data_IF_880164123602
#
_entry.id   IF_880164123602
#
_cell.length_a   1.000
_cell.length_b   1.000
_cell.length_c   1.000
_cell.angle_alpha   90.00
_cell.angle_beta   90.00
_cell.angle_gamma   90.00
#
_symmetry.space_group_name_H-M   'P 1'
#
loop_
_entity.id
_entity.type
_entity.pdbx_description
1 polymer ?
#
# COMPACT_ATOMS: atom_id res chain seq x y z
N UNK A 1 -16.66 11.19 3.74
CA UNK A 1 -16.12 10.69 5.44
C UNK A 1 -14.64 10.41 6.14
N UNK A 2 -14.19 11.95 6.23
CA UNK A 2 -12.88 11.73 6.09
C UNK A 2 -12.38 11.89 7.41
N UNK A 3 -11.37 11.01 7.35
CA UNK A 3 -10.90 10.78 8.75
C UNK A 3 -8.72 10.68 8.62
N UNK A 4 -8.36 11.64 9.46
CA UNK A 4 -6.62 11.28 9.72
C UNK A 4 -6.65 10.41 10.78
N UNK A 5 -5.90 9.03 10.45
CA UNK A 5 -5.73 7.78 11.21
C UNK A 5 -4.40 8.16 11.22
N UNK A 6 -3.89 7.85 12.74
CA UNK A 6 -2.47 7.79 13.18
C UNK A 6 -2.03 6.71 13.85
N UNK A 7 -1.15 6.15 13.75
CA UNK A 7 -0.69 4.80 15.23
C UNK A 7 0.43 4.75 15.50
N UNK A 8 1.29 3.87 16.04
CA UNK A 8 2.61 3.64 16.25
C UNK A 8 2.98 4.95 17.02
N UNK A 9 2.28 5.35 17.93
CA UNK A 9 2.71 7.43 18.82
C UNK A 9 3.22 6.98 20.13
N UNK A 10 4.26 7.75 20.10
CA UNK A 10 5.52 7.61 21.29
C UNK A 10 5.09 7.46 22.54
N UNK A 11 5.45 6.50 23.07
CA UNK A 11 4.94 5.89 24.62
C UNK A 11 3.43 5.18 24.35
N UNK A 12 2.93 5.08 23.09
CA UNK A 12 2.13 4.41 22.85
C UNK A 12 1.63 3.72 21.83
N UNK A 13 2.83 2.46 21.71
CA UNK A 13 2.77 1.88 20.13
C UNK A 13 1.82 0.67 19.70
N UNK A 14 0.81 0.14 20.57
CA UNK A 14 -0.47 0.00 20.17
C UNK A 14 -1.54 0.80 20.18
N UNK A 15 -1.15 2.49 20.03
CA UNK A 15 -2.24 3.36 20.21
C UNK A 15 -2.92 3.45 18.38
N UNK A 16 -4.03 3.62 18.28
CA UNK A 16 -4.56 4.47 16.95
C UNK A 16 -5.05 5.42 17.43
N UNK A 17 -5.13 7.10 16.67
CA UNK A 17 -5.71 7.88 17.14
C UNK A 17 -6.32 8.25 15.69
N UNK A 18 -7.50 9.24 15.41
CA UNK A 18 -8.33 9.09 14.55
C UNK A 18 -8.65 11.37 14.58
N UNK A 19 -8.36 11.47 13.74
CA UNK A 19 -8.90 13.56 13.79
C UNK A 19 -10.69 13.74 13.81
N UNK A 20 -11.11 15.20 13.28
CA UNK A 20 -12.06 14.99 13.78
C UNK A 20 -12.58 14.89 12.30
N UNK A 21 -14.12 14.38 11.77
CA UNK A 21 -14.32 14.49 10.65
C UNK A 21 -14.78 15.37 9.99
N UNK A 22 -14.06 15.56 8.44
CA UNK A 22 -13.58 15.95 7.88
C UNK A 22 -12.73 17.00 8.08
N UNK A 23 -11.80 17.22 9.42
CA UNK A 23 -11.10 17.91 9.78
C UNK A 23 -10.32 17.42 10.04
N UNK A 24 -8.64 17.64 9.84
CA UNK A 24 -7.07 17.06 9.51
C UNK A 24 -6.99 17.56 11.31
N UNK A 25 -7.52 19.22 11.20
CA UNK A 25 -6.78 20.15 12.28
C UNK A 25 -6.88 19.55 13.49
N UNK A 26 -8.52 19.21 13.74
CA UNK A 26 -9.01 18.97 15.53
C UNK A 26 -8.74 17.33 15.98
N UNK A 27 -8.00 17.54 16.66
CA UNK A 27 -7.57 16.08 17.79
C UNK A 27 -8.53 16.52 18.98
N UNK A 28 -9.04 16.83 19.46
CA UNK A 28 -10.25 17.02 20.05
C UNK A 28 -11.71 17.54 20.29
N UNK A 29 -12.54 16.48 20.36
CA UNK A 29 -13.93 16.75 20.02
C UNK A 29 -14.30 16.68 18.24
N UNK A 30 -15.40 16.97 17.75
CA UNK A 30 -16.08 16.51 16.23
C UNK A 30 -15.57 14.97 16.08
N UNK A 31 -15.65 14.00 17.10
CA UNK A 31 -15.99 12.61 16.60
C UNK A 31 -13.96 12.39 16.83
N UNK A 32 -13.17 12.86 16.93
CA UNK A 32 -12.12 12.49 17.32
C UNK A 32 -11.89 12.16 18.20
N UNK A 33 -10.94 11.04 18.54
CA UNK A 33 -10.84 10.28 19.50
C UNK A 33 -8.95 9.30 19.26
N UNK A 34 -9.02 8.46 20.27
CA UNK A 34 -7.90 7.45 20.05
C UNK A 34 -8.31 6.13 21.02
N UNK A 35 -7.59 4.94 20.48
CA UNK A 35 -7.87 3.46 21.04
C UNK A 35 -6.71 2.92 21.40
N UNK A 36 -6.31 2.49 22.50
CA UNK A 36 -4.96 1.66 22.79
C UNK A 36 -5.60 0.41 22.39
N UNK A 37 -4.95 -0.41 21.02
CA UNK A 37 -5.52 -2.01 20.75
C UNK A 37 -5.10 -2.61 22.04
N UNK A 38 -5.87 -3.51 22.77
CA UNK A 38 -5.41 -4.68 23.75
C UNK A 38 -4.91 -6.08 23.03
N UNK A 39 -4.24 -6.91 23.43
CA UNK A 39 -3.70 -8.15 23.51
C UNK A 39 -2.40 -7.92 23.15
N UNK A 40 -1.21 -8.67 22.90
CA UNK A 40 -0.26 -9.24 22.22
C UNK A 40 0.35 -9.17 21.03
N UNK A 41 -0.29 -7.92 20.13
CA UNK A 41 -0.48 -8.09 18.97
C UNK A 41 0.99 -7.16 18.57
N UNK A 42 1.69 -6.45 19.33
CA UNK A 42 3.16 -5.78 19.57
C UNK A 42 2.45 -4.15 18.89
N UNK A 43 3.55 -3.01 18.14
CA UNK A 43 3.52 -2.16 18.10
C UNK A 43 2.26 -1.72 16.64
N UNK A 44 1.71 -0.94 16.30
CA UNK A 44 0.82 -0.76 14.68
C UNK A 44 2.08 -0.17 14.12
N UNK A 45 2.28 -0.92 12.78
CA UNK A 45 3.07 -1.14 11.88
C UNK A 45 2.97 -0.48 10.60
N UNK A 46 1.19 -0.63 9.84
CA UNK A 46 0.66 0.04 8.97
C UNK A 46 -0.68 0.55 9.18
N UNK A 47 -1.37 1.20 8.75
CA UNK A 47 -2.61 1.91 8.51
C UNK A 47 -3.08 1.79 7.07
N UNK A 48 -4.03 0.71 6.72
CA UNK A 48 -4.67 0.95 5.05
C UNK A 48 -6.12 2.09 5.40
N UNK A 49 -6.40 2.64 3.81
CA UNK A 49 -7.47 3.27 3.43
C UNK A 49 -8.57 2.28 3.25
N UNK A 50 -9.31 3.14 2.93
CA UNK A 50 -10.50 3.08 2.05
C UNK A 50 -11.87 3.20 3.17
N UNK A 51 -12.96 2.67 2.66
CA UNK A 51 -14.05 2.15 3.46
C UNK A 51 -14.34 1.76 4.99
N UNK A 52 -13.45 0.56 4.33
CA UNK A 52 -12.53 0.06 5.80
C UNK A 52 -11.59 -0.21 6.10
N UNK A 53 -10.62 0.45 6.85
CA UNK A 53 -9.45 0.87 7.33
C UNK A 53 -9.26 -0.85 8.03
N UNK A 54 -7.68 -1.25 7.85
CA UNK A 54 -6.95 -2.33 8.55
C UNK A 54 -5.94 -1.91 9.06
N UNK A 55 -5.96 -2.20 10.32
CA UNK A 55 -4.81 -1.55 11.18
C UNK A 55 -3.81 -3.48 11.68
N UNK A 56 -2.64 -2.95 10.79
CA UNK A 56 -1.65 -3.70 10.95
C UNK A 56 -0.69 -3.47 12.48
N UNK A 57 -0.60 -4.34 12.86
CA UNK A 57 -0.10 -4.92 14.26
C UNK A 57 1.53 -5.85 13.79
N UNK A 58 2.40 -6.02 14.63
CA UNK A 58 3.59 -6.92 14.15
C UNK A 58 2.84 -8.11 14.42
N UNK A 59 1.99 -8.32 14.84
CA UNK A 59 1.28 -10.07 15.10
C UNK A 59 -0.18 -10.21 15.07
N UNK A 60 -1.03 -9.17 14.86
CA UNK A 60 -2.31 -9.12 14.54
C UNK A 60 -2.86 -8.11 13.65
N UNK A 61 -3.86 -8.29 12.82
CA UNK A 61 -4.19 -6.91 12.44
C UNK A 61 -5.70 -7.30 12.74
N UNK A 62 -5.98 -5.45 13.09
CA UNK A 62 -7.33 -5.06 13.43
C UNK A 62 -8.23 -4.29 12.24
N UNK A 63 -9.47 -4.85 11.84
CA UNK A 63 -10.22 -4.33 11.21
C UNK A 63 -11.31 -2.96 11.69
N UNK A 64 -11.28 -1.87 11.31
CA UNK A 64 -11.44 -0.76 11.88
C UNK A 64 -12.72 -0.61 10.96
N UNK A 65 -14.40 -0.41 11.39
CA UNK A 65 -15.41 -0.22 10.40
C UNK A 65 -16.30 1.69 10.99
N UNK A 66 -15.77 2.62 10.21
CA UNK A 66 -16.83 3.32 10.57
C UNK A 66 -18.29 3.08 10.83
N UNK A 67 -19.09 2.81 12.47
CA UNK A 67 -20.26 2.78 12.73
C UNK A 67 -20.65 4.36 12.81
N UNK A 68 -20.28 5.43 13.21
CA UNK A 68 -20.96 6.61 13.65
C UNK A 68 -20.95 6.55 14.72
N UNK A 69 -21.80 8.11 15.71
CA UNK A 69 -22.67 8.18 16.93
C UNK A 69 -21.67 7.88 18.09
N UNK A 70 -21.41 7.37 19.23
CA UNK A 70 -20.88 7.82 20.50
C UNK A 70 -19.45 6.63 19.85
N UNK A 71 -19.77 5.80 19.71
CA UNK A 71 -18.56 5.15 18.79
C UNK A 71 -18.48 5.62 17.66
N UNK A 72 -17.40 6.13 17.13
CA UNK A 72 -16.58 6.46 15.89
C UNK A 72 -16.55 5.22 15.12
N UNK A 73 -15.32 4.31 15.48
CA UNK A 73 -14.99 3.17 14.81
C UNK A 73 -15.59 1.72 15.70
N UNK A 74 -15.46 0.94 15.14
CA UNK A 74 -15.66 -0.24 15.46
C UNK A 74 -14.00 -1.07 15.23
N UNK A 75 -13.65 -1.83 15.98
CA UNK A 75 -12.57 -2.34 15.76
C UNK A 75 -12.47 -3.98 16.11
N UNK A 76 -12.61 -4.61 15.28
CA UNK A 76 -12.65 -6.21 15.17
C UNK A 76 -11.19 -6.59 14.29
N UNK A 77 -10.45 -8.13 15.36
CA UNK A 77 -9.44 -8.78 15.59
C UNK A 77 -9.68 -9.97 13.92
N UNK A 78 -9.45 -9.76 12.98
CA UNK A 78 -9.49 -10.57 11.92
C UNK A 78 -8.37 -11.41 11.91
N UNK A 79 -7.03 -11.30 12.66
CA UNK A 79 -6.08 -12.22 12.62
C UNK A 79 -5.23 -12.22 13.57
N UNK A 80 -5.37 -12.64 14.65
CA UNK A 80 -4.54 -12.70 16.41
C UNK A 80 -3.34 -13.22 16.29
N UNK A 81 -2.68 -14.01 15.38
CA UNK A 81 -1.57 -14.42 15.60
C UNK A 81 -0.55 -13.99 14.36
N UNK A 82 -0.74 -13.00 13.49
CA UNK A 82 -0.56 -12.31 12.26
C UNK A 82 -0.81 -11.31 11.98
N UNK A 83 0.59 -10.57 11.48
CA UNK A 83 0.54 -9.32 10.89
C UNK A 83 1.41 -8.90 9.73
N UNK A 84 2.32 -7.75 9.58
CA UNK A 84 3.00 -7.22 8.91
C UNK A 84 4.43 -6.56 9.34
N UNK A 85 4.98 -7.35 8.82
CA UNK A 85 6.77 -7.19 9.36
C UNK A 85 7.55 -5.69 9.25
N UNK A 86 6.77 -5.12 8.12
CA UNK A 86 7.31 -3.89 7.74
C UNK A 86 5.99 -2.69 7.19
N UNK A 87 5.92 -2.26 7.70
CA UNK A 87 4.74 -1.23 6.96
C UNK A 87 4.66 -0.86 5.87
N UNK A 88 6.10 -1.04 5.01
CA UNK A 88 5.92 -0.44 3.55
C UNK A 88 6.15 -1.86 2.73
N UNK A 89 5.94 -2.99 3.20
CA UNK A 89 5.46 -4.19 3.14
C UNK A 89 4.13 -4.25 2.70
N UNK A 90 3.07 -3.63 2.93
CA UNK A 90 1.55 -3.65 3.06
C UNK A 90 1.48 -2.62 1.55
N UNK A 91 0.69 -3.42 0.92
CA UNK A 91 0.11 -2.46 -0.50
C UNK A 91 -1.55 -2.59 -0.65
N UNK A 92 -1.96 -2.03 -1.23
CA UNK A 92 -3.92 -1.99 -1.73
C UNK A 92 -4.25 -1.86 -2.56
N UNK A 93 -4.62 -2.33 -3.03
CA UNK A 93 -5.94 -2.18 -4.39
C UNK A 93 -7.57 -1.97 -3.86
N UNK A 94 -7.84 -0.84 -4.09
CA UNK A 94 -9.30 -1.24 -3.71
C UNK A 94 -10.16 -1.85 -2.30
N UNK A 95 -10.45 -2.99 -2.21
CA UNK A 95 -10.60 -3.66 -1.55
C UNK A 95 -9.74 -4.94 -0.95
N UNK A 96 -8.62 -4.96 -1.50
CA UNK A 96 -7.39 -6.00 -1.84
C UNK A 96 -6.62 -5.42 -1.07
N UNK A 97 -6.11 -6.18 0.04
CA UNK A 97 -5.01 -5.62 0.82
C UNK A 97 -3.88 -6.79 0.48
N UNK A 98 -2.34 -6.15 0.27
CA UNK A 98 -1.37 -7.66 0.04
C UNK A 98 -0.58 -6.94 1.12
N UNK A 99 0.40 -8.11 1.88
CA UNK A 99 0.97 -7.75 2.74
C UNK A 99 2.29 -8.97 2.82
N UNK A 100 3.09 -8.51 3.71
CA UNK A 100 4.57 -9.25 3.74
C UNK A 100 4.04 -9.88 5.28
N UNK A 101 4.27 -10.84 5.85
CA UNK A 101 3.94 -11.24 6.86
C UNK A 101 5.78 -12.43 7.48
N UNK A 102 5.95 -12.62 8.38
CA UNK A 102 7.38 -13.12 8.85
C UNK A 102 7.27 -14.59 8.15
N UNK A 103 5.82 -15.34 7.84
CA UNK A 103 5.77 -16.44 7.02
C UNK A 103 5.18 -16.64 5.54
N UNK A 104 5.23 -14.90 5.27
CA UNK A 104 4.90 -15.30 3.57
C UNK A 104 4.23 -13.46 3.18
N UNK A 105 3.61 -14.13 1.88
CA UNK A 105 2.88 -13.33 1.38
C UNK A 105 1.03 -13.36 1.19
N UNK A 106 0.28 -12.81 1.90
CA UNK A 106 -1.06 -12.59 2.12
C UNK A 106 -1.60 -11.21 1.73
N UNK A 107 -2.75 -12.14 1.10
CA UNK A 107 -3.90 -11.25 0.88
C UNK A 107 -4.97 -11.36 2.03
N UNK A 108 -5.72 -9.96 2.52
CA UNK A 108 -7.11 -9.84 3.11
C UNK A 108 -8.01 -9.91 2.36
N UNK A 109 -8.92 -11.26 2.33
CA UNK A 109 -10.34 -10.93 1.23
C UNK A 109 -11.49 -10.61 2.27
N UNK A 110 -12.01 -9.54 2.31
CA UNK A 110 -13.15 -9.50 3.67
C UNK A 110 -12.29 -9.57 5.04
N UNK A 111 -13.03 -10.50 6.12
CA UNK A 111 -12.19 -10.33 6.99
C UNK A 111 -11.56 -12.09 6.99
N UNK A 112 -11.24 -12.53 5.99
CA UNK A 112 -10.24 -13.98 5.37
C UNK A 112 -8.81 -13.02 5.45
N UNK A 113 -7.65 -14.02 6.11
CA UNK A 113 -6.56 -13.13 5.76
C UNK A 113 -6.17 -15.19 4.98
N UNK A 114 -5.42 -14.65 3.50
CA UNK A 114 -5.72 -15.63 2.84
C UNK A 114 -3.70 -15.72 2.44
N UNK A 115 -3.20 -16.51 2.71
CA UNK A 115 -1.43 -17.07 1.88
C UNK A 115 -1.58 -17.02 0.45
N UNK A 116 -0.93 -16.32 -0.09
CA UNK A 116 -0.95 -16.13 -1.24
C UNK A 116 0.39 -17.08 -2.15
N UNK A 117 1.71 -16.95 -1.18
CA UNK A 117 3.02 -16.82 -1.96
C UNK A 117 3.06 -18.86 -1.21
N UNK A 118 2.15 -19.53 -0.06
CA UNK A 118 2.65 -20.86 0.52
C UNK A 118 2.41 -21.69 -0.88
N UNK A 119 3.40 -22.75 -0.87
CA UNK A 119 4.00 -23.60 -1.77
C UNK A 119 4.22 -22.94 -3.07
N UNK A 120 4.01 -21.65 -3.70
CA UNK A 120 4.68 -20.98 -4.49
C UNK A 120 5.93 -20.23 -4.90
N UNK A 121 5.92 -19.73 -4.14
CA UNK A 121 6.99 -18.43 -3.56
C UNK A 121 7.58 -18.06 -2.41
N UNK A 122 6.97 -18.32 -1.30
CA UNK A 122 7.74 -17.63 -0.14
C UNK A 122 8.83 -18.25 0.33
N UNK A 123 9.10 -20.09 -0.04
CA UNK A 123 10.70 -20.43 0.10
C UNK A 123 11.76 -19.73 -0.82
N UNK A 124 11.57 -19.45 -1.89
CA UNK A 124 12.26 -19.10 -2.78
C UNK A 124 12.66 -17.33 -2.44
N UNK A 125 11.32 -16.89 -1.83
CA UNK A 125 11.67 -15.41 -1.38
C UNK A 125 12.38 -15.60 0.05
N UNK A 126 12.00 -16.44 1.04
CA UNK A 126 12.94 -16.46 2.12
C UNK A 126 14.53 -16.57 2.00
N UNK A 127 14.47 -17.41 1.09
CA UNK A 127 16.12 -18.06 0.69
C UNK A 127 16.91 -16.49 0.09
N UNK A 128 15.98 -15.83 -0.79
CA UNK A 128 16.59 -15.21 -1.91
C UNK A 128 17.17 -13.72 -1.05
N UNK A 129 15.89 -13.07 0.10
CA UNK A 129 16.24 -12.40 0.70
C UNK A 129 17.08 -12.04 1.83
N UNK A 130 18.45 -11.22 1.21
CA UNK A 130 18.93 -10.43 2.33
C UNK A 130 18.48 -9.57 3.77
N UNK A 131 18.32 -10.28 4.38
CA UNK A 131 17.53 -10.29 6.04
C UNK A 131 18.22 -9.26 6.88
N UNK A 132 19.16 -8.63 6.45
CA UNK A 132 20.33 -7.38 7.46
C UNK A 132 19.22 -6.22 6.49
N UNK A 133 18.80 -6.29 5.21
CA UNK A 133 18.11 -4.85 4.78
C UNK A 133 17.12 -5.08 4.56
N UNK A 134 16.37 -6.34 5.30
CA UNK A 134 14.45 -6.27 5.10
C UNK A 134 13.65 -5.35 5.38
N UNK A 135 14.29 -4.26 5.88
CA UNK A 135 13.38 -3.25 5.95
C UNK A 135 13.32 -2.24 4.99
N UNK A 136 14.33 -2.56 3.90
CA UNK A 136 14.04 -2.14 2.55
C UNK A 136 12.95 -2.80 1.90
N UNK A 137 12.21 -3.43 2.11
CA UNK A 137 11.55 -4.08 1.35
C UNK A 137 10.32 -2.89 1.13
N UNK A 138 9.62 -2.46 -0.24
CA UNK A 138 8.75 -1.56 -0.79
C UNK A 138 7.66 -2.35 -1.64
N UNK A 139 6.47 -2.31 -1.25
CA UNK A 139 5.58 -2.63 -1.88
C UNK A 139 4.67 -1.68 -2.29
N UNK A 140 3.79 -1.91 -4.16
CA UNK A 140 2.91 -1.27 -4.32
C UNK A 140 2.30 -2.09 -5.08
N UNK A 141 0.97 -1.73 -5.57
CA UNK A 141 -0.01 -2.46 -6.53
C UNK A 141 -0.25 -1.43 -8.24
N UNK A 142 -0.52 -1.95 -8.85
CA UNK A 142 -1.03 -1.78 -10.09
C UNK A 142 -2.05 -2.12 -10.38
N UNK A 143 -3.36 -1.48 -9.97
CA UNK A 143 -4.69 -2.13 -10.28
C UNK A 143 -4.87 -2.13 -11.70
N UNK A 144 -4.14 -1.66 -12.89
CA UNK A 144 -4.76 -1.77 -13.98
C UNK A 144 -4.38 -3.02 -14.90
N UNK A 145 -3.23 -3.48 -14.53
CA UNK A 145 -2.50 -4.55 -14.81
C UNK A 145 -3.04 -5.79 -13.57
N UNK A 146 -3.50 -5.71 -13.01
CA UNK A 146 -3.49 -6.46 -11.54
C UNK A 146 -2.75 -6.88 -10.77
N UNK A 147 -1.87 -6.35 -10.66
CA UNK A 147 -0.49 -7.13 -9.76
C UNK A 147 -0.34 -6.43 -8.71
N UNK A 148 0.00 -6.75 -7.57
CA UNK A 148 1.19 -6.63 -6.66
C UNK A 148 2.28 -6.71 -6.67
N UNK A 149 3.26 -5.96 -6.13
CA UNK A 149 4.38 -5.74 -6.48
C UNK A 149 5.37 -5.40 -4.63
N UNK A 150 6.74 -6.56 -4.95
CA UNK A 150 7.63 -6.22 -3.61
C UNK A 150 8.67 -5.75 -4.29
N UNK A 151 9.41 -4.57 -4.57
CA UNK A 151 10.82 -4.68 -4.20
C UNK A 151 11.70 -4.97 -3.26
N UNK A 152 12.83 -5.31 -3.34
CA UNK A 152 13.66 -6.13 -2.18
C UNK A 152 15.00 -6.55 -2.55
N UNK A 153 15.91 -6.45 -1.67
CA UNK A 153 17.11 -6.80 -1.80
C UNK A 153 17.19 -8.08 -1.52
N UNK A 154 18.36 -8.86 -2.88
CA UNK A 154 18.80 -10.14 -2.71
C UNK A 154 20.11 -10.08 -2.28
N UNK A 155 20.30 -11.20 -1.66
CA UNK A 155 21.76 -12.03 -1.18
C UNK A 155 22.46 -11.94 -1.95
N UNK A 156 22.63 -11.89 -3.69
CA UNK A 156 23.65 -12.18 -4.85
C UNK A 156 23.30 -10.33 -4.81
N UNK A 157 23.26 -9.37 -4.62
CA UNK A 157 23.18 -8.40 -5.54
C UNK A 157 24.25 -7.42 -4.94
N UNK A 158 24.98 -7.52 -6.14
CA UNK A 158 26.23 -7.17 -6.07
C UNK A 158 26.62 -5.24 -5.33
N UNK A 159 26.14 -4.81 -4.98
CA UNK A 159 25.63 -3.39 -4.21
C UNK A 159 25.09 -3.80 -3.16
N UNK A 160 25.73 -4.64 -2.09
CA UNK A 160 25.26 -5.34 -0.95
C UNK A 160 25.35 -4.80 0.01
N UNK A 161 26.21 -3.78 -0.21
CA UNK A 161 26.67 -2.74 1.05
C UNK A 161 25.61 -1.81 1.39
N UNK A 162 24.64 -0.92 0.41
CA UNK A 162 23.71 -0.44 0.05
C UNK A 162 22.46 -0.38 0.29
N UNK A 163 22.14 -1.95 0.67
CA UNK A 163 20.64 -2.13 0.61
C UNK A 163 19.60 -1.67 -0.55
N UNK A 164 20.51 -1.35 -1.49
CA UNK A 164 19.58 -1.10 -2.99
C UNK A 164 18.61 -2.78 -2.98
N UNK A 165 17.48 -2.10 -3.29
CA UNK A 165 16.65 -2.93 -4.00
C UNK A 165 17.18 -3.85 -5.12
N UNK A 166 17.42 -4.91 -5.69
CA UNK A 166 17.81 -5.60 -7.17
C UNK A 166 16.90 -6.26 -7.60
N UNK A 167 15.90 -6.85 -6.96
CA UNK A 167 14.67 -7.53 -7.53
C UNK A 167 13.53 -6.96 -7.48
N UNK A 168 12.36 -7.62 -7.84
CA UNK A 168 11.10 -7.08 -7.74
C UNK A 168 10.24 -8.84 -7.78
N UNK A 169 9.23 -8.86 -6.76
CA UNK A 169 8.83 -10.11 -6.96
C UNK A 169 7.31 -9.33 -7.54
N UNK A 170 6.65 -10.01 -8.44
CA UNK A 170 5.42 -9.55 -8.69
C UNK A 170 4.01 -11.15 -8.63
N UNK A 171 3.17 -10.54 -8.22
CA UNK A 171 1.97 -11.47 -8.31
C UNK A 171 0.34 -10.88 -9.03
N UNK A 172 0.55 -11.65 -9.58
CA UNK A 172 -0.97 -10.94 -10.63
C UNK A 172 -1.94 -12.06 -9.39
N UNK A 173 -2.93 -10.51 -9.47
CA UNK A 173 -4.11 -11.53 -8.42
C UNK A 173 -5.35 -11.89 -9.39
N UNK A 174 -5.69 -11.57 -10.90
CA UNK A 174 -6.60 -12.04 -11.26
C UNK A 174 -6.04 -13.52 -12.12
N UNK A 175 -4.83 -13.82 -11.97
CA UNK A 175 -4.19 -15.27 -12.72
C UNK A 175 -3.70 -15.98 -11.81
N UNK A 176 -3.12 -15.73 -10.91
CA UNK A 176 -3.27 -16.38 -9.18
C UNK A 176 -1.29 -16.72 -9.49
N UNK A 177 -0.58 -16.16 -10.43
CA UNK A 177 0.52 -16.21 -10.76
C UNK A 177 1.72 -15.32 -10.53
N UNK A 178 2.85 -15.78 -10.15
CA UNK A 178 4.29 -15.37 -9.38
C UNK A 178 5.02 -15.22 -10.38
N UNK A 179 5.80 -13.81 -10.51
CA UNK A 179 7.09 -13.37 -11.89
C UNK A 179 8.07 -12.78 -10.93
N UNK A 180 9.31 -13.00 -11.86
CA UNK A 180 10.51 -12.38 -10.78
C UNK A 180 10.56 -11.44 -12.22
N UNK A 181 11.54 -10.54 -11.50
CA UNK A 181 12.02 -9.29 -11.95
C UNK A 181 13.38 -8.56 -11.88
N UNK A 182 13.95 -8.19 -12.04
CA UNK A 182 15.31 -7.85 -11.69
C UNK A 182 15.29 -5.79 -11.73
N UNK A 183 15.91 -5.59 -11.33
CA UNK A 183 15.81 -3.65 -11.10
C UNK A 183 16.84 -3.03 -10.37
N UNK A 184 17.22 -2.06 -10.21
CA UNK A 184 17.41 -1.37 -9.51
C UNK A 184 17.18 -0.35 -9.26
N UNK A 185 16.49 -0.35 -7.49
CA UNK A 185 15.49 0.81 -7.85
C UNK A 185 16.01 0.70 -5.86
N UNK A 186 15.26 2.10 -5.39
CA UNK A 186 14.88 1.91 -3.71
C UNK A 186 13.22 2.40 -3.23
N UNK A 187 12.68 2.70 -4.13
CA UNK A 187 11.26 2.78 -4.19
C UNK A 187 10.55 2.60 -5.21
N UNK A 188 9.26 2.36 -5.25
CA UNK A 188 8.35 1.85 -5.94
C UNK A 188 6.86 2.79 -5.61
N UNK A 189 6.22 2.99 -6.14
CA UNK A 189 4.73 4.25 -6.21
C UNK A 189 3.96 3.62 -7.05
N UNK A 190 2.37 3.49 -6.36
CA UNK A 190 1.40 4.00 -7.64
C UNK A 190 1.55 5.79 -7.54
N UNK A 191 1.83 5.65 -9.51
CA UNK A 191 1.23 7.19 -10.02
C UNK A 191 0.23 7.22 -10.59
N UNK A 192 -0.35 8.12 -9.98
CA UNK A 192 -1.61 8.42 -11.18
C UNK A 192 -1.16 9.89 -12.29
N UNK A 193 -1.23 9.15 -13.46
CA UNK A 193 -0.88 10.25 -14.25
C UNK A 193 -2.79 10.77 -13.91
N UNK A 194 -3.00 12.37 -14.23
CA UNK A 194 -4.28 12.40 -14.16
C UNK A 194 -5.08 13.07 -15.75
N UNK A 195 -5.98 12.31 -16.02
CA UNK A 195 -6.41 12.98 -17.36
C UNK A 195 -6.03 14.20 -17.56
N UNK A 196 -5.58 14.87 -18.61
CA UNK A 196 -5.94 15.98 -18.61
C UNK A 196 -7.55 16.56 -19.21
N UNK A 197 -8.21 17.65 -18.08
CA UNK A 197 -9.23 17.76 -18.62
C UNK A 197 -9.14 18.86 -19.62
N UNK A 198 -10.47 19.21 -20.31
CA UNK A 198 -10.20 20.19 -20.98
C UNK A 198 -9.64 21.51 -20.66
N UNK A 199 -10.56 21.69 -19.27
CA UNK A 199 -9.84 23.19 -18.30
C UNK A 199 -8.69 23.25 -18.00
N UNK A 200 -7.41 22.11 -17.99
CA UNK A 200 -6.41 21.48 -17.81
C UNK A 200 -5.60 22.07 -19.25
N UNK A 201 -6.45 21.59 -20.14
CA UNK A 201 -5.55 22.17 -21.66
C UNK A 201 -5.67 23.57 -22.12
N UNK A 202 -6.38 24.23 -21.34
CA UNK A 202 -6.28 25.69 -21.52
C UNK A 202 -5.33 26.32 -20.88
N UNK A 203 -5.09 26.15 -19.86
CA UNK A 203 -3.86 26.14 -18.79
C UNK A 203 -2.78 25.98 -19.42
N UNK A 204 -2.40 24.83 -20.42
CA UNK A 204 -1.49 24.39 -21.08
C UNK A 204 -0.92 25.01 -22.69
N UNK A 205 -2.17 25.29 -23.17
CA UNK A 205 -2.18 26.35 -24.38
C UNK A 205 -2.92 27.13 -24.10
N UNK A 206 -2.26 28.43 -24.46
CA UNK A 206 -3.45 29.87 -24.46
C UNK A 206 -4.31 29.70 -25.54
N UNK A 207 -4.50 28.58 -26.18
CA UNK A 207 -5.60 28.51 -26.97
C UNK A 207 -5.82 26.90 -27.71
N UNK A 208 -6.55 26.25 -27.14
CA UNK A 208 -7.33 24.92 -27.89
C UNK A 208 -7.36 25.07 -29.19
N UNK A 209 -7.75 26.40 -30.09
CA UNK A 209 -7.36 26.10 -31.57
C UNK A 209 -5.86 26.22 -32.47
N UNK A 210 -4.99 26.30 -31.47
CA UNK A 210 -3.60 26.30 -31.20
C UNK A 210 -3.24 24.49 -31.67
N UNK A 211 -3.76 24.21 -30.62
CA UNK A 211 -3.59 22.23 -30.46
C UNK A 211 -4.41 22.05 -31.85
N UNK A 212 -5.40 22.39 -31.91
CA UNK A 212 -5.88 21.28 -33.46
C UNK A 212 -5.30 21.92 -34.75
N UNK A 213 -5.04 23.13 -34.50
CA UNK A 213 -3.98 23.49 -35.90
C UNK A 213 -2.72 23.01 -35.64
N UNK A 214 -1.93 22.34 -34.11
CA UNK A 214 -0.59 21.54 -34.48
C UNK A 214 -1.06 20.08 -34.43
N UNK A 215 -2.31 19.71 -34.41
CA UNK A 215 -2.84 18.05 -34.96
C UNK A 215 -3.27 18.08 -36.20
N UNK A 216 -3.62 19.16 -37.07
CA UNK A 216 -3.92 19.35 -38.18
C UNK A 216 -2.80 19.70 -39.40
N UNK A 217 -1.62 20.28 -38.96
CA UNK A 217 -0.56 20.44 -39.98
C UNK A 217 0.48 19.58 -39.85
N UNK A 218 0.82 19.15 -38.85
CA UNK A 218 2.29 18.20 -39.13
C UNK A 218 1.97 16.48 -38.50
N UNK A 219 1.12 16.60 -37.99
CA UNK A 219 1.05 14.58 -38.08
C UNK A 219 -0.26 13.89 -38.44
N UNK A 220 -0.91 14.56 -39.28
CA UNK A 220 -1.89 13.39 -40.09
C UNK A 220 -1.83 13.72 -41.83
N UNK A 221 -0.72 15.05 -42.33
CA UNK A 221 0.28 14.63 -43.64
C UNK A 221 1.12 12.81 -43.69
N UNK A 222 -0.06 11.85 -43.15
CA UNK A 222 0.81 10.59 -43.54
C UNK A 222 1.34 10.54 -44.79
N UNK A 223 2.45 10.78 -44.79
CA UNK A 223 3.33 10.48 -46.61
C UNK A 223 2.96 9.54 -47.39
N UNK A 224 2.59 9.94 -48.70
CA UNK A 224 2.31 8.82 -49.38
C UNK A 224 3.89 8.17 -49.79
#
# INVERSE_FOLDING_TARGET
RDFLVVGNIVGSTNRIQWSGINDITVWSGKQSDFQDLPGSGGRVVAITSGEVGYVFRQNQIVRMDYVGGATVFRLSVISPNRGAVFGKTVCQDNRRVFFYADDGFYEIQGDNVVGIGVEKVNRFFDADLNKAYADRIVAATDPFNTLAMWLYPSVNNTNNTTGICDRMIIYNYATQKWSLAKTNASQIFPQFVGAYTVELMDIISENLEDINAALDTDYWDGGQ
#
